data_IF_797794814319
#
_entry.id   IF_797794814319
#
_cell.length_a   1.000
_cell.length_b   1.000
_cell.length_c   1.000
_cell.angle_alpha   90.00
_cell.angle_beta   90.00
_cell.angle_gamma   90.00
#
_symmetry.space_group_name_H-M   'P 1'
#
loop_
_entity.id
_entity.type
_entity.pdbx_description
1 polymer ?
#
# COMPACT_ATOMS: atom_id res chain seq x y z
N UNK A 1 27.80 19.24 -3.31
CA UNK A 1 27.20 19.77 -2.71
C UNK A 1 25.94 18.61 -2.23
N UNK A 2 25.92 18.25 -0.93
CA UNK A 2 25.10 16.86 -0.58
C UNK A 2 23.28 17.18 -1.11
N UNK A 3 22.81 16.53 -2.05
CA UNK A 3 21.31 16.34 -2.05
C UNK A 3 20.80 14.84 -0.75
N UNK A 4 19.94 15.32 -0.33
CA UNK A 4 19.08 14.38 0.88
C UNK A 4 17.99 14.50 0.37
N UNK A 5 17.13 13.03 0.59
CA UNK A 5 15.95 13.27 0.57
C UNK A 5 15.28 12.91 2.00
N UNK A 6 14.37 14.00 2.27
CA UNK A 6 13.33 14.25 3.51
C UNK A 6 12.19 13.17 2.96
N UNK A 7 11.61 12.83 4.00
CA UNK A 7 10.57 11.85 4.55
C UNK A 7 9.66 12.48 5.36
N UNK A 8 8.24 12.30 5.06
CA UNK A 8 7.51 13.17 6.08
C UNK A 8 6.42 12.10 6.36
N UNK A 9 6.23 11.95 7.50
CA UNK A 9 5.13 10.78 8.02
C UNK A 9 3.59 11.74 8.16
N UNK A 10 2.48 11.27 8.09
CA UNK A 10 1.04 12.04 8.21
C UNK A 10 0.38 11.47 9.99
N UNK A 11 -0.38 10.10 9.46
CA UNK A 11 -1.19 10.14 10.61
C UNK A 11 -0.38 9.22 11.93
N UNK A 12 0.36 9.14 12.19
CA UNK A 12 1.54 8.83 13.41
C UNK A 12 1.47 9.92 14.32
N UNK A 13 1.17 11.49 13.67
CA UNK A 13 1.45 12.47 14.66
C UNK A 13 0.27 12.37 15.68
N UNK A 14 -0.98 11.86 15.23
CA UNK A 14 -1.98 11.33 16.08
C UNK A 14 -1.72 10.66 16.83
N UNK A 15 -0.68 9.27 17.32
CA UNK A 15 -0.27 8.25 18.04
C UNK A 15 -0.51 8.60 19.23
N UNK A 16 -0.10 9.61 19.37
CA UNK A 16 0.71 10.30 21.23
C UNK A 16 1.06 9.45 21.84
N UNK A 17 1.19 8.82 22.78
CA UNK A 17 2.01 8.32 23.91
C UNK A 17 2.61 7.25 23.07
N UNK A 18 1.68 6.57 21.87
CA UNK A 18 2.24 5.16 21.12
C UNK A 18 3.24 5.49 20.05
N UNK A 19 3.43 7.02 19.45
CA UNK A 19 4.32 7.19 18.61
C UNK A 19 5.55 6.91 18.59
N UNK A 20 6.36 6.50 19.14
CA UNK A 20 7.46 5.92 19.18
C UNK A 20 7.83 4.41 18.74
N UNK A 21 6.77 3.59 18.93
CA UNK A 21 6.23 2.42 18.69
C UNK A 21 6.16 2.20 16.72
N UNK A 22 5.26 3.64 16.34
CA UNK A 22 4.75 3.49 15.04
C UNK A 22 6.18 4.49 14.32
N UNK A 23 6.70 4.92 15.16
CA UNK A 23 7.44 5.85 13.98
C UNK A 23 9.24 4.91 13.65
N UNK A 24 9.18 4.07 14.76
CA UNK A 24 10.66 2.61 14.84
C UNK A 24 9.38 1.46 13.62
N UNK A 25 8.23 1.40 13.73
CA UNK A 25 8.08 0.56 12.57
C UNK A 25 8.04 1.15 11.15
N UNK A 26 7.71 2.52 11.15
CA UNK A 26 7.98 2.52 9.89
C UNK A 26 9.57 3.23 9.32
N UNK A 27 10.31 3.03 10.23
CA UNK A 27 11.40 3.18 10.00
C UNK A 27 12.44 1.53 9.51
N UNK A 28 11.82 0.82 10.25
CA UNK A 28 11.75 -0.58 9.97
C UNK A 28 11.51 -0.94 8.66
N UNK A 29 10.23 -0.38 8.08
CA UNK A 29 9.90 -0.38 7.01
C UNK A 29 10.63 0.06 5.72
N UNK A 30 10.97 1.69 5.96
CA UNK A 30 11.45 2.37 5.30
C UNK A 30 13.40 1.96 5.02
N UNK A 31 13.80 0.88 5.77
CA UNK A 31 14.93 0.46 5.67
C UNK A 31 15.03 -1.05 5.47
N UNK A 32 14.11 -1.69 4.94
CA UNK A 32 13.63 -2.76 4.34
C UNK A 32 13.18 -2.63 3.14
N UNK A 33 12.51 -1.68 2.87
CA UNK A 33 12.45 -1.39 1.58
C UNK A 33 13.44 -1.08 0.38
N UNK A 34 14.51 -0.38 1.31
CA UNK A 34 15.70 0.06 0.46
C UNK A 34 17.27 -0.86 1.01
N UNK A 35 17.11 -1.58 1.04
CA UNK A 35 17.62 -2.75 1.75
C UNK A 35 18.86 -3.00 0.34
N UNK A 36 18.19 -2.85 -0.53
CA UNK A 36 19.46 -3.08 -2.29
C UNK A 36 20.49 -1.49 -2.19
N UNK A 37 20.41 -0.76 -1.35
CA UNK A 37 20.55 0.83 -1.77
C UNK A 37 22.14 0.97 -0.49
N UNK A 38 23.02 1.77 -0.80
CA UNK A 38 23.82 1.98 0.45
C UNK A 38 23.91 3.95 0.69
N UNK A 39 23.01 3.85 1.93
CA UNK A 39 22.65 5.52 2.51
C UNK A 39 22.57 5.37 3.77
N UNK A 40 22.98 6.60 4.29
CA UNK A 40 22.47 7.15 5.78
C UNK A 40 21.41 7.63 6.13
N UNK A 41 20.96 7.29 7.36
CA UNK A 41 19.45 7.05 7.54
C UNK A 41 19.22 7.89 9.00
N UNK A 42 18.90 9.40 8.67
CA UNK A 42 19.29 10.15 9.85
C UNK A 42 17.93 10.49 10.05
N UNK A 43 17.31 10.83 11.92
CA UNK A 43 16.31 11.66 12.02
C UNK A 43 16.53 12.98 12.87
N UNK A 44 15.57 13.99 12.63
CA UNK A 44 15.48 15.35 13.41
C UNK A 44 13.80 15.50 13.52
N UNK A 45 13.51 15.93 14.47
CA UNK A 45 12.48 16.40 14.60
C UNK A 45 11.24 16.73 13.81
N UNK A 46 10.39 15.04 13.81
CA UNK A 46 9.47 14.39 13.09
C UNK A 46 10.18 14.17 11.51
N UNK A 47 11.03 14.01 11.31
CA UNK A 47 11.50 14.21 9.91
C UNK A 47 12.72 13.17 9.97
N UNK A 48 12.63 12.37 8.87
CA UNK A 48 13.92 11.35 8.32
C UNK A 48 14.17 11.67 7.11
N UNK A 49 15.59 11.85 6.97
CA UNK A 49 16.88 12.01 6.06
C UNK A 49 16.90 10.96 5.45
N UNK A 50 17.26 10.62 3.95
CA UNK A 50 18.12 9.41 3.33
C UNK A 50 19.89 10.72 2.55
N UNK A 51 20.66 10.15 3.15
CA UNK A 51 22.18 11.08 3.11
C UNK A 51 22.85 10.34 2.34
N UNK A 52 24.05 10.65 1.73
CA UNK A 52 25.04 9.85 1.43
C UNK A 52 25.05 8.63 0.15
N UNK A 53 23.48 8.73 -0.61
CA UNK A 53 23.00 7.92 -1.59
C UNK A 53 24.13 8.31 -2.69
N UNK A 54 23.84 6.98 -3.38
CA UNK A 54 24.47 7.04 -4.99
C UNK A 54 23.67 8.03 -5.95
N UNK A 55 23.83 9.42 -6.66
CA UNK A 55 22.95 9.94 -6.81
C UNK A 55 22.38 9.40 -8.25
N UNK A 56 22.64 7.99 -9.06
CA UNK A 56 21.85 7.58 -9.80
C UNK A 56 21.14 6.73 -9.37
N UNK A 57 20.94 6.28 -7.86
CA UNK A 57 19.54 5.36 -7.38
C UNK A 57 18.61 6.76 -6.91
N UNK A 58 18.77 7.72 -6.85
CA UNK A 58 17.78 8.68 -6.61
C UNK A 58 16.43 8.83 -6.85
N UNK A 59 16.12 8.12 -8.29
CA UNK A 59 14.70 8.14 -8.75
C UNK A 59 14.41 6.80 -7.70
N UNK A 60 14.97 5.47 -7.72
CA UNK A 60 14.74 4.64 -7.45
C UNK A 60 14.53 4.22 -5.90
N UNK A 61 15.24 5.33 -5.23
CA UNK A 61 15.11 5.42 -3.51
C UNK A 61 13.98 6.14 -3.53
N UNK A 62 13.29 6.96 -4.44
CA UNK A 62 12.33 7.98 -4.09
C UNK A 62 10.97 6.73 -4.00
N UNK A 63 11.14 5.84 -5.52
CA UNK A 63 9.81 5.26 -5.88
C UNK A 63 9.70 4.69 -4.83
N UNK A 64 10.45 3.69 -4.33
CA UNK A 64 10.55 2.78 -2.83
C UNK A 64 9.77 3.21 -2.10
N UNK A 65 10.75 4.70 -1.15
CA UNK A 65 10.00 4.84 -0.34
C UNK A 65 8.62 5.54 -0.20
N UNK A 66 8.05 6.28 -1.74
CA UNK A 66 6.83 6.91 -1.70
C UNK A 66 5.94 5.58 -1.22
N UNK A 67 6.22 4.20 -1.83
CA UNK A 67 5.29 3.06 -1.30
C UNK A 67 5.22 2.38 -0.18
N UNK A 68 6.12 2.97 0.88
CA UNK A 68 6.10 2.35 2.14
C UNK A 68 4.72 3.23 2.94
N UNK A 69 3.63 2.63 3.09
CA UNK A 69 2.53 3.21 3.85
C UNK A 69 3.21 3.67 5.17
N UNK A 70 2.80 5.21 5.33
CA UNK A 70 3.03 5.41 6.58
C UNK A 70 3.73 6.70 5.94
N UNK A 71 4.50 6.49 5.24
CA UNK A 71 4.90 7.79 4.16
C UNK A 71 3.86 8.54 4.05
N UNK A 72 3.93 10.24 3.88
CA UNK A 72 2.96 11.11 3.83
C UNK A 72 3.14 11.66 2.40
N UNK A 73 4.87 11.87 2.39
CA UNK A 73 5.53 13.29 1.31
C UNK A 73 7.27 12.82 1.55
N UNK A 74 7.54 13.00 0.50
CA UNK A 74 9.24 13.10 0.29
C UNK A 74 8.99 14.44 -0.71
N UNK A 75 10.91 14.89 -0.41
CA UNK A 75 11.53 16.07 -1.51
C UNK A 75 12.69 15.69 -1.37
N UNK A 76 13.55 15.77 -2.43
CA UNK A 76 14.91 16.24 -2.84
C UNK A 76 14.99 17.52 -2.22
N UNK A 77 15.75 17.48 -1.58
CA UNK A 77 16.68 18.67 -0.73
C UNK A 77 18.11 19.17 -1.22
N UNK A 78 18.29 20.70 -0.77
CA UNK A 78 19.96 20.37 -0.70
C UNK A 78 20.32 20.76 0.82
N UNK A 79 20.96 20.41 1.16
CA UNK A 79 21.51 19.88 3.22
C UNK A 79 22.72 21.62 2.64
N UNK A 80 22.48 22.83 3.36
CA UNK A 80 23.31 23.48 3.20
C UNK A 80 23.62 24.09 5.01
N UNK A 81 24.53 24.78 5.50
CA UNK A 81 24.45 25.27 6.91
C UNK A 81 23.37 26.63 6.95
N UNK A 82 22.92 26.48 7.96
CA UNK A 82 22.41 27.74 8.45
C UNK A 82 22.84 29.43 7.91
N UNK A 83 23.80 29.09 8.63
CA UNK A 83 25.12 30.45 8.81
C UNK A 83 24.23 31.71 8.51
N UNK A 84 23.44 31.94 9.62
CA UNK A 84 22.68 33.41 9.90
C UNK A 84 23.84 34.69 10.00
N UNK A 85 24.54 34.34 11.10
CA UNK A 85 25.47 35.69 10.37
C UNK A 85 26.21 35.90 9.05
N UNK A 86 26.27 35.06 7.97
CA UNK A 86 26.48 35.05 6.70
C UNK A 86 24.89 35.61 6.26
N UNK A 87 24.35 36.28 7.12
CA UNK A 87 23.08 36.43 6.76
C UNK A 87 22.45 35.26 5.30
N UNK A 88 22.49 34.22 5.84
CA UNK A 88 21.92 32.87 5.08
C UNK A 88 22.24 32.45 3.65
N UNK A 89 23.83 33.70 3.55
CA UNK A 89 24.37 33.18 2.26
C UNK A 89 24.30 31.90 1.75
N UNK A 90 24.75 30.27 2.06
CA UNK A 90 23.95 29.07 1.17
C UNK A 90 22.78 28.97 1.19
N UNK A 91 21.54 29.38 2.15
CA UNK A 91 20.47 29.22 1.54
C UNK A 91 19.72 30.02 1.02
N UNK A 92 20.08 31.61 0.33
CA UNK A 92 20.41 32.21 -0.85
C UNK A 92 20.66 31.71 -2.38
N UNK A 93 21.75 31.56 -2.02
CA UNK A 93 22.42 30.55 -3.27
C UNK A 93 21.63 29.57 -3.93
N UNK A 94 20.77 28.09 -2.98
CA UNK A 94 20.53 27.38 -3.51
C UNK A 94 18.84 27.75 -4.15
N UNK A 95 18.65 29.07 -3.20
CA UNK A 95 17.23 29.36 -3.43
C UNK A 95 17.44 29.94 -5.06
N UNK A 96 18.23 30.70 -5.26
CA UNK A 96 18.25 31.56 -6.62
C UNK A 96 18.97 30.47 -7.67
N UNK A 97 19.27 29.38 -7.23
CA UNK A 97 19.96 28.17 -8.08
C UNK A 97 18.28 27.32 -8.74
N UNK A 98 17.29 26.98 -7.66
CA UNK A 98 16.22 26.98 -8.09
C UNK A 98 15.38 27.18 -8.71
N UNK A 99 15.40 28.78 -8.60
CA UNK A 99 14.99 29.71 -9.69
C UNK A 99 15.18 29.59 -10.45
N UNK A 100 16.46 29.78 -10.77
CA UNK A 100 16.59 29.86 -12.27
C UNK A 100 16.70 28.70 -13.34
N UNK A 101 16.36 27.24 -12.45
CA UNK A 101 15.81 25.88 -12.87
C UNK A 101 14.42 25.78 -13.22
N UNK A 102 14.10 26.43 -12.56
CA UNK A 102 12.51 26.77 -12.55
C UNK A 102 11.93 27.69 -13.75
N UNK A 103 12.49 28.81 -13.93
CA UNK A 103 12.53 29.83 -15.03
C UNK A 103 12.88 29.34 -16.57
N UNK A 104 13.93 28.53 -16.29
CA UNK A 104 14.22 28.04 -17.62
C UNK A 104 13.24 27.07 -18.27
N UNK A 105 12.78 26.42 -17.70
CA UNK A 105 11.25 25.37 -17.27
C UNK A 105 10.05 26.27 -17.72
N UNK A 106 10.35 27.24 -17.88
CA UNK A 106 8.89 28.28 -18.00
C UNK A 106 8.52 28.89 -16.99
N UNK A 107 8.75 28.47 -15.73
CA UNK A 107 7.87 29.52 -14.52
C UNK A 107 8.16 30.82 -14.30
N UNK A 108 6.44 31.63 -14.38
CA UNK A 108 6.83 33.01 -14.18
C UNK A 108 6.71 33.69 -12.91
N UNK A 109 5.94 32.67 -12.05
CA UNK A 109 5.76 32.87 -10.44
C UNK A 109 6.42 32.40 -9.66
N UNK A 110 6.56 32.63 -8.52
CA UNK A 110 7.19 31.88 -7.06
C UNK A 110 6.95 32.87 -5.94
N UNK A 111 6.94 31.65 -4.71
CA UNK A 111 6.84 32.66 -3.44
C UNK A 111 8.19 31.79 -2.81
N UNK A 112 8.58 31.97 -1.95
CA UNK A 112 8.92 31.17 -0.51
C UNK A 112 8.45 31.09 0.78
N UNK A 113 8.69 30.17 1.42
CA UNK A 113 8.01 29.42 2.36
C UNK A 113 9.13 28.89 3.48
N UNK A 114 9.18 29.31 4.69
CA UNK A 114 10.16 29.24 4.97
C UNK A 114 10.07 28.61 7.03
N UNK A 115 10.07 27.30 7.11
CA UNK A 115 9.68 26.48 8.54
C UNK A 115 10.99 26.59 9.19
N UNK A 116 10.35 27.20 10.98
CA UNK A 116 12.16 27.34 11.30
C UNK A 116 11.36 26.63 12.47
N UNK A 117 12.32 25.68 13.16
CA UNK A 117 12.32 24.42 14.36
C UNK A 117 13.43 25.46 15.08
N UNK A 118 14.56 26.07 14.48
CA UNK A 118 15.03 26.37 15.54
C UNK A 118 14.73 28.46 16.30
N UNK A 119 14.24 28.31 17.19
CA UNK A 119 13.65 29.78 17.84
C UNK A 119 14.63 30.79 17.83
N UNK A 120 15.76 29.96 18.28
CA UNK A 120 17.19 30.94 19.00
C UNK A 120 17.67 32.16 17.14
N UNK A 121 17.38 32.16 16.57
CA UNK A 121 17.42 33.12 15.27
C UNK A 121 16.22 34.29 15.96
N UNK A 122 16.65 35.47 15.31
CA UNK A 122 15.86 36.65 16.18
C UNK A 122 14.74 36.88 14.71
N UNK A 123 14.57 36.24 13.90
CA UNK A 123 14.05 36.94 12.57
C UNK A 123 13.25 35.78 12.44
N UNK A 124 11.51 36.32 12.16
CA UNK A 124 10.67 35.33 11.87
C UNK A 124 10.44 34.46 10.59
N UNK A 125 10.26 33.68 10.93
CA UNK A 125 10.04 32.88 9.16
C UNK A 125 9.53 33.51 8.23
N UNK A 126 8.74 34.94 8.23
CA UNK A 126 7.97 35.68 7.42
C UNK A 126 9.63 36.59 6.62
N UNK A 127 10.36 37.26 7.64
CA UNK A 127 11.23 38.00 7.60
C UNK A 127 12.26 37.55 6.41
N UNK A 128 12.75 35.86 6.86
CA UNK A 128 13.14 34.95 6.32
C UNK A 128 13.17 34.92 4.61
N UNK A 129 11.70 34.37 4.83
CA UNK A 129 11.08 34.12 3.21
C UNK A 129 11.40 35.78 2.54
N UNK A 130 11.00 36.74 3.04
CA UNK A 130 11.15 37.86 2.52
C UNK A 130 12.35 38.26 1.87
N UNK A 131 13.68 37.80 3.06
CA UNK A 131 14.66 38.19 2.80
C UNK A 131 15.46 37.15 1.55
N UNK A 132 15.27 36.07 1.51
CA UNK A 132 15.69 35.05 0.49
C UNK A 132 15.42 35.22 -0.77
N UNK A 133 13.61 35.66 -0.98
CA UNK A 133 12.82 36.37 -2.08
C UNK A 133 13.24 37.40 -2.34
N UNK A 134 13.87 38.27 -1.84
CA UNK A 134 14.39 39.92 -2.56
C UNK A 134 16.14 39.25 -3.45
N UNK A 135 16.38 37.92 -2.53
CA UNK A 135 17.72 37.27 -3.35
C UNK A 135 17.54 37.00 -5.09
N UNK A 136 16.26 36.27 -4.53
CA UNK A 136 15.71 35.59 -5.88
C UNK A 136 15.35 36.53 -6.94
N UNK A 137 14.80 37.46 -6.49
CA UNK A 137 13.97 38.79 -7.57
C UNK A 137 15.63 39.33 -8.43
N UNK A 138 16.32 39.80 -7.11
CA UNK A 138 17.83 40.73 -7.76
C UNK A 138 18.28 39.52 -9.19
N UNK A 139 18.15 38.41 -8.91
CA UNK A 139 18.64 37.41 -9.59
C UNK A 139 18.18 36.52 -10.90
N UNK A 140 17.03 36.70 -10.85
CA UNK A 140 15.61 35.97 -11.95
C UNK A 140 14.72 36.56 -12.58
N UNK A 141 13.96 36.38 -13.36
CA UNK A 141 12.80 37.92 -13.44
C UNK A 141 11.53 37.08 -13.38
N UNK A 142 11.67 36.46 -12.33
CA UNK A 142 10.35 35.70 -11.55
C UNK A 142 9.36 37.16 -10.75
N UNK A 143 7.88 36.55 -10.74
CA UNK A 143 7.23 37.69 -10.01
C UNK A 143 6.89 36.55 -9.02
N UNK A 144 6.87 37.50 -7.69
CA UNK A 144 6.15 36.82 -6.43
C UNK A 144 4.80 36.98 -6.47
N UNK A 145 4.30 35.54 -6.26
CA UNK A 145 2.52 35.48 -6.14
C UNK A 145 2.78 34.57 -4.98
N UNK A 146 1.72 34.67 -4.04
CA UNK A 146 1.75 34.30 -2.41
C UNK A 146 0.92 32.90 -2.62
N UNK A 147 0.01 33.22 -3.94
CA UNK A 147 -1.39 32.54 -3.83
C UNK A 147 -1.43 31.37 -5.21
N UNK A 148 -1.35 32.09 -6.25
CA UNK A 148 -1.27 31.55 -7.61
C UNK A 148 0.66 31.21 -8.30
N UNK A 149 1.22 30.30 -7.60
CA UNK A 149 2.91 30.51 -8.14
C UNK A 149 2.98 29.18 -9.00
N UNK A 150 4.02 29.33 -9.93
CA UNK A 150 4.41 27.98 -10.45
C UNK A 150 5.56 27.67 -9.61
N UNK A 151 6.40 28.35 -8.71
CA UNK A 151 7.70 27.70 -8.19
C UNK A 151 7.02 27.50 -6.52
N UNK A 152 7.36 26.85 -5.80
CA UNK A 152 7.86 26.80 -3.83
C UNK A 152 8.79 26.48 -3.68
N UNK A 153 9.60 27.29 -3.43
CA UNK A 153 11.08 27.44 -2.83
C UNK A 153 10.68 27.71 -1.26
N UNK A 154 10.84 25.93 -0.53
CA UNK A 154 10.38 25.64 0.64
C UNK A 154 11.94 25.65 1.61
N UNK A 155 11.99 26.63 2.51
CA UNK A 155 13.29 26.18 3.53
C UNK A 155 13.26 25.60 4.70
N UNK A 156 13.85 24.74 5.25
CA UNK A 156 13.65 24.24 6.60
C UNK A 156 14.58 24.46 7.50
N UNK A 157 14.61 25.31 8.11
CA UNK A 157 15.70 25.90 9.08
C UNK A 157 15.79 24.46 10.25
N UNK A 158 16.91 23.90 10.94
CA UNK A 158 16.59 23.26 11.98
C UNK A 158 17.57 23.66 13.15
N UNK A 159 17.32 23.62 14.46
CA UNK A 159 18.40 23.49 15.54
C UNK A 159 19.77 23.13 15.85
N UNK A 160 20.41 22.14 14.60
CA UNK A 160 21.11 21.60 14.41
C UNK A 160 22.24 22.65 13.88
N UNK A 161 21.68 23.96 13.44
CA UNK A 161 22.48 24.73 12.11
C UNK A 161 22.57 24.27 11.09
N UNK A 162 21.64 23.50 10.79
CA UNK A 162 21.61 23.03 9.09
C UNK A 162 20.01 23.38 8.87
N UNK A 163 20.09 23.72 7.21
CA UNK A 163 19.05 24.04 6.25
C UNK A 163 18.91 23.39 5.26
N UNK A 164 17.77 22.79 5.05
CA UNK A 164 17.18 22.16 3.92
C UNK A 164 16.56 23.02 2.77
N UNK A 165 16.89 23.10 1.46
CA UNK A 165 16.24 24.18 0.84
C UNK A 165 15.77 23.60 -0.44
N UNK A 166 14.58 23.13 -0.66
CA UNK A 166 13.92 22.12 -1.79
C UNK A 166 12.78 23.15 -2.58
N UNK A 167 13.05 22.61 -3.55
CA UNK A 167 11.42 23.10 -4.48
C UNK A 167 10.52 21.22 -4.88
N UNK A 168 9.19 21.56 -4.86
CA UNK A 168 8.40 20.36 -4.95
C UNK A 168 8.29 19.39 -3.72
N UNK A 169 7.08 19.17 -3.51
CA UNK A 169 6.54 18.02 -2.52
C UNK A 169 5.57 16.75 -3.14
N UNK A 170 6.28 15.57 -3.51
CA UNK A 170 5.38 14.51 -3.98
C UNK A 170 5.13 13.24 -2.68
N UNK A 171 3.36 13.55 -3.21
CA UNK A 171 2.84 12.61 -2.13
C UNK A 171 3.36 11.22 -2.51
N UNK A 172 3.53 10.43 -1.04
CA UNK A 172 3.43 8.81 -0.78
C UNK A 172 2.08 8.56 -0.53
N UNK A 173 2.02 7.07 -0.54
CA UNK A 173 1.08 6.58 -0.12
C UNK A 173 0.14 6.85 1.13
N UNK A 174 0.82 7.21 1.94
CA UNK A 174 0.58 7.88 3.18
C UNK A 174 -0.48 6.35 4.29
N UNK A 175 -1.10 6.88 4.95
CA UNK A 175 -1.77 5.25 5.66
C UNK A 175 -1.24 5.52 7.17
N UNK A 176 -0.84 4.14 7.66
CA UNK A 176 0.11 3.53 8.79
C UNK A 176 1.31 2.01 8.60
N UNK A 177 2.15 2.39 9.33
CA UNK A 177 3.56 1.28 8.83
C UNK A 177 2.84 0.08 9.39
N UNK A 178 2.95 -1.03 7.95
CA UNK A 178 2.06 -2.52 8.07
C UNK A 178 3.43 -3.13 9.07
N UNK A 179 2.68 -3.55 10.19
CA UNK A 179 2.36 -4.78 11.07
C UNK A 179 2.09 -4.27 12.13
N UNK A 180 1.49 -2.72 12.29
CA UNK A 180 1.09 -2.18 13.65
C UNK A 180 -0.63 -2.61 13.87
N UNK A 181 -0.55 -3.22 12.88
CA UNK A 181 -2.63 -3.15 13.01
C UNK A 181 -2.53 -5.39 13.20
N UNK A 182 -2.01 -6.24 13.59
CA UNK A 182 -2.21 -7.19 13.48
C UNK A 182 -1.85 -8.05 11.88
N UNK A 183 -2.39 -9.33 12.14
CA UNK A 183 -2.46 -10.04 10.88
C UNK A 183 -3.53 -10.25 10.29
N UNK A 184 -3.53 -10.38 9.15
CA UNK A 184 -4.89 -10.86 8.35
C UNK A 184 -4.41 -12.03 6.98
N UNK A 185 -5.10 -12.73 6.83
CA UNK A 185 -4.86 -13.70 5.99
C UNK A 185 -6.24 -13.54 4.50
N UNK A 186 -5.39 -13.21 3.64
CA UNK A 186 -6.18 -12.93 2.66
C UNK A 186 -6.44 -14.10 1.85
N UNK A 187 -7.54 -13.99 0.99
CA UNK A 187 -7.80 -14.93 -0.40
C UNK A 187 -7.55 -14.47 -1.10
N UNK A 188 -6.44 -15.01 -1.98
CA UNK A 188 -5.91 -14.02 -2.80
C UNK A 188 -6.70 -14.40 -4.05
N UNK A 189 -6.79 -14.21 -5.21
CA UNK A 189 -7.01 -14.93 -7.02
C UNK A 189 -6.64 -13.87 -7.82
N UNK A 190 -6.38 -14.55 -9.15
CA UNK A 190 -6.07 -13.68 -10.05
C UNK A 190 -6.56 -12.59 -10.53
N UNK A 191 -8.11 -12.29 -9.54
CA UNK A 191 -8.56 -11.75 -10.33
C UNK A 191 -8.31 -10.18 -10.12
N UNK A 192 -8.93 -8.67 -10.16
CA UNK A 192 -8.60 -7.10 -10.03
C UNK A 192 -8.58 -6.98 -8.05
N UNK A 193 -9.69 -7.60 -7.73
CA UNK A 193 -10.37 -7.43 -6.49
C UNK A 193 -9.56 -7.55 -5.12
N UNK A 194 -9.21 -9.11 -5.24
CA UNK A 194 -8.42 -9.22 -4.26
C UNK A 194 -6.96 -8.57 -3.93
N UNK A 195 -6.12 -8.09 -4.86
CA UNK A 195 -5.05 -7.68 -4.62
C UNK A 195 -4.90 -6.36 -4.28
N UNK A 196 -6.51 -5.49 -4.56
CA UNK A 196 -6.87 -4.11 -4.17
C UNK A 196 -7.64 -4.04 -2.47
N UNK A 197 -8.25 -5.31 -2.55
CA UNK A 197 -8.23 -5.44 -0.47
C UNK A 197 -7.19 -5.69 -0.19
N UNK A 198 -6.20 -6.73 -0.61
CA UNK A 198 -4.83 -6.39 0.31
C UNK A 198 -4.03 -5.25 0.55
N UNK A 199 -3.78 -4.36 -0.28
CA UNK A 199 -3.33 -3.25 -0.66
C UNK A 199 -4.42 -1.88 0.35
N UNK A 200 -5.08 -2.35 0.77
CA UNK A 200 -6.12 -0.94 1.27
C UNK A 200 -5.71 -1.69 2.98
N UNK A 201 -6.04 -2.61 3.03
CA UNK A 201 -5.97 -3.40 4.46
C UNK A 201 -5.07 -3.48 4.80
N UNK A 202 -3.54 -3.85 3.91
CA UNK A 202 -2.13 -3.08 4.48
C UNK A 202 -1.85 -1.71 4.83
N UNK A 203 -2.55 -0.78 3.90
CA UNK A 203 -2.26 0.72 3.90
C UNK A 203 -2.81 1.21 5.66
N UNK A 204 -3.55 0.20 5.94
CA UNK A 204 -4.31 0.38 7.81
C UNK A 204 -3.62 -0.42 8.33
N UNK A 205 -2.11 -0.64 7.92
CA UNK A 205 -1.02 -0.83 9.22
C UNK A 205 -1.67 -2.74 9.50
N UNK A 206 -2.15 -3.67 8.67
CA UNK A 206 -2.10 -5.33 8.70
C UNK A 206 -1.26 -5.67 7.56
N UNK A 207 -0.53 -6.14 8.94
CA UNK A 207 0.60 -7.54 8.41
C UNK A 207 -0.36 -8.84 7.57
N UNK A 208 -0.10 -8.88 5.86
CA UNK A 208 -0.58 -9.76 5.32
C UNK A 208 0.23 -10.97 5.20
N UNK A 209 -0.75 -12.28 5.38
CA UNK A 209 -0.49 -13.51 4.62
C UNK A 209 -1.91 -13.75 3.59
N UNK A 210 -1.83 -14.56 2.52
CA UNK A 210 -2.25 -14.82 1.54
C UNK A 210 -2.58 -16.90 1.49
N UNK A 211 -3.59 -16.59 0.98
CA UNK A 211 -3.95 -17.90 0.25
C UNK A 211 -5.09 -17.91 -0.73
N UNK A 212 -4.01 -18.80 -1.89
CA UNK A 212 -4.79 -19.35 -2.86
C UNK A 212 -5.18 -20.97 -3.20
N UNK A 213 -6.32 -20.87 -3.99
CA UNK A 213 -6.85 -21.89 -4.36
C UNK A 213 -6.66 -22.79 -5.75
N UNK A 214 -5.93 -23.60 -5.39
CA UNK A 214 -5.42 -23.85 -7.30
C UNK A 214 -6.25 -25.15 -7.65
N UNK A 215 -6.47 -25.33 -8.88
CA UNK A 215 -7.01 -27.07 -9.33
C UNK A 215 -6.30 -27.55 -10.46
N UNK A 216 -5.58 -27.96 -10.48
CA UNK A 216 -4.69 -28.46 -11.47
C UNK A 216 -5.15 -29.95 -11.49
N UNK A 217 -5.40 -30.46 -13.20
CA UNK A 217 -5.33 -29.74 -14.14
C UNK A 217 -6.32 -29.13 -14.42
N UNK A 218 -6.97 -28.73 -14.18
CA UNK A 218 -8.18 -27.09 -14.60
C UNK A 218 -7.91 -26.29 -14.65
N UNK A 219 -6.95 -25.71 -13.51
CA UNK A 219 -6.57 -24.46 -13.67
C UNK A 219 -4.66 -24.89 -14.17
N UNK A 220 -4.04 -23.69 -15.34
CA UNK A 220 -2.67 -23.98 -15.97
C UNK A 220 -1.92 -23.36 -14.30
N UNK A 221 -0.53 -24.19 -14.65
CA UNK A 221 0.63 -23.92 -13.87
C UNK A 221 0.80 -22.23 -14.13
N UNK A 222 0.55 -21.40 -15.42
CA UNK A 222 0.20 -19.65 -15.71
C UNK A 222 -0.85 -19.10 -15.07
N UNK A 223 -1.92 -19.74 -13.95
CA UNK A 223 -2.83 -19.59 -13.48
C UNK A 223 -2.32 -18.86 -12.15
N UNK A 224 -1.58 -19.75 -11.74
CA UNK A 224 -0.51 -19.72 -10.29
C UNK A 224 0.25 -18.78 -10.32
N UNK A 225 1.10 -18.69 -11.56
CA UNK A 225 2.17 -17.72 -11.66
C UNK A 225 1.70 -16.22 -11.83
N UNK A 226 0.27 -16.30 -12.14
CA UNK A 226 -0.14 -14.66 -12.44
C UNK A 226 -0.37 -14.51 -10.91
N UNK A 227 -0.75 -15.21 -9.75
CA UNK A 227 -1.49 -14.89 -8.56
C UNK A 227 -0.16 -14.36 -7.93
N UNK A 228 1.12 -15.38 -7.88
CA UNK A 228 2.25 -14.95 -7.53
C UNK A 228 3.03 -13.42 -7.85
N UNK A 229 2.65 -13.48 -9.28
CA UNK A 229 3.36 -12.24 -9.95
C UNK A 229 2.56 -11.04 -8.76
N UNK A 230 0.85 -11.01 -8.95
CA UNK A 230 0.08 -9.96 -8.22
C UNK A 230 0.66 -9.87 -6.63
N UNK A 231 0.55 -11.14 -6.24
CA UNK A 231 1.46 -10.96 -4.46
C UNK A 231 2.54 -9.95 -5.07
N UNK A 232 3.54 -10.68 -5.58
CA UNK A 232 5.04 -9.65 -5.55
C UNK A 232 4.88 -7.78 -6.09
N UNK A 233 3.58 -7.80 -7.04
CA UNK A 233 3.35 -6.21 -7.52
C UNK A 233 2.54 -5.87 -6.03
N UNK A 234 1.94 -6.38 -5.13
CA UNK A 234 1.63 -5.92 -3.83
C UNK A 234 2.24 -5.83 -2.90
N UNK A 235 2.96 -6.68 -2.63
CA UNK A 235 4.68 -7.06 -1.44
C UNK A 235 5.36 -5.52 -1.88
N UNK A 236 5.47 -4.70 -2.90
CA UNK A 236 6.19 -3.62 -3.04
C UNK A 236 5.98 -2.34 -2.28
N UNK A 237 4.39 -2.55 -1.86
CA UNK A 237 3.81 -1.66 -1.05
C UNK A 237 3.84 -2.42 0.51
N UNK A 238 3.85 -3.34 1.20
CA UNK A 238 3.37 -4.16 2.34
C UNK A 238 4.51 -5.15 2.70
N UNK A 239 5.90 -5.43 2.20
CA UNK A 239 6.43 -6.50 3.22
C UNK A 239 6.46 -7.24 2.16
N UNK A 240 7.18 -8.48 2.74
CA UNK A 240 6.74 -10.17 2.16
C UNK A 240 5.20 -10.15 2.59
N UNK A 241 4.66 -11.05 1.32
CA UNK A 241 3.25 -11.58 1.93
C UNK A 241 3.80 -12.92 1.98
N UNK A 242 3.36 -13.73 2.55
CA UNK A 242 3.75 -15.35 2.66
C UNK A 242 2.65 -15.97 1.97
N UNK A 243 2.52 -16.77 1.01
CA UNK A 243 1.37 -17.19 0.32
C UNK A 243 1.59 -18.47 0.37
N UNK A 244 -0.03 -19.16 0.69
CA UNK A 244 -0.12 -20.68 1.10
C UNK A 244 -0.74 -21.12 -0.43
N UNK A 245 -1.10 -21.80 -1.06
CA UNK A 245 -1.10 -22.30 -2.49
C UNK A 245 -2.22 -24.22 -1.98
N UNK A 246 -2.97 -24.05 -1.93
CA UNK A 246 -3.79 -25.66 -1.17
C UNK A 246 -4.49 -25.91 -2.58
N UNK A 247 -4.11 -26.93 -3.04
CA UNK A 247 -5.01 -27.95 -3.72
C UNK A 247 -6.50 -28.27 -3.59
N UNK A 248 -7.16 -27.54 -4.66
CA UNK A 248 -8.64 -27.50 -4.46
C UNK A 248 -9.23 -28.85 -5.29
N UNK A 249 -8.59 -29.48 -6.19
CA UNK A 249 -9.54 -30.19 -6.83
C UNK A 249 -10.38 -31.38 -6.07
N UNK A 250 -9.54 -32.69 -5.48
CA UNK A 250 -10.67 -32.99 -4.78
C UNK A 250 -11.88 -32.30 -3.83
N UNK A 251 -12.03 -31.29 -3.53
CA UNK A 251 -12.94 -30.91 -3.31
C UNK A 251 -14.20 -29.97 -4.49
N UNK A 252 -13.41 -29.79 -5.20
CA UNK A 252 -14.13 -29.50 -6.59
C UNK A 252 -14.90 -30.52 -6.75
N UNK A 253 -14.36 -31.89 -7.41
CA UNK A 253 -15.23 -32.47 -7.85
C UNK A 253 -15.76 -33.09 -7.03
N UNK A 254 -15.71 -33.41 -5.55
CA UNK A 254 -16.53 -34.12 -4.73
C UNK A 254 -17.81 -33.21 -4.65
N UNK A 255 -17.85 -31.61 -5.01
CA UNK A 255 -19.05 -30.91 -4.49
C UNK A 255 -19.93 -30.90 -6.42
N UNK A 256 -18.92 -31.03 -7.29
CA UNK A 256 -19.81 -31.44 -8.10
C UNK A 256 -20.68 -32.74 -8.56
N UNK A 257 -20.54 -33.51 -7.69
CA UNK A 257 -20.29 -34.94 -8.05
C UNK A 257 -21.47 -35.26 -6.92
N UNK A 258 -21.83 -34.19 -5.70
CA UNK A 258 -22.29 -34.65 -4.64
C UNK A 258 -23.80 -33.35 -4.53
N UNK A 259 -23.21 -32.63 -4.89
CA UNK A 259 -24.28 -31.09 -4.34
C UNK A 259 -24.87 -30.51 -5.45
N UNK A 260 -26.04 -30.16 -5.41
CA UNK A 260 -26.66 -29.60 -6.28
C UNK A 260 -26.29 -28.31 -6.94
N UNK A 261 -26.49 -28.59 -8.38
CA UNK A 261 -25.46 -27.47 -8.94
C UNK A 261 -25.84 -26.09 -8.67
N UNK A 262 -26.75 -25.41 -8.58
CA UNK A 262 -27.06 -24.49 -7.71
C UNK A 262 -26.60 -23.78 -6.84
N UNK A 263 -25.88 -24.24 -6.10
CA UNK A 263 -25.40 -23.67 -5.02
C UNK A 263 -23.72 -24.20 -4.82
N UNK A 264 -23.10 -24.80 -5.81
CA UNK A 264 -21.83 -25.13 -5.96
C UNK A 264 -20.59 -24.20 -5.70
N UNK A 265 -20.97 -22.98 -6.09
CA UNK A 265 -20.27 -21.96 -6.11
C UNK A 265 -20.14 -20.83 -4.22
N UNK A 266 -21.68 -21.33 -3.73
CA UNK A 266 -21.63 -21.28 -2.31
C UNK A 266 -21.23 -22.09 -1.48
N UNK A 267 -20.84 -23.48 -1.41
CA UNK A 267 -20.56 -24.38 -1.25
C UNK A 267 -19.25 -24.46 -1.13
N UNK A 268 -18.41 -24.18 -1.95
CA UNK A 268 -17.27 -24.22 -2.70
C UNK A 268 -16.53 -22.45 -1.85
N UNK A 269 -17.07 -21.92 -1.76
CA UNK A 269 -16.44 -20.77 -0.99
C UNK A 269 -16.65 -20.59 0.49
N UNK A 270 -17.77 -21.67 0.99
CA UNK A 270 -17.50 -21.77 2.40
C UNK A 270 -16.62 -22.73 3.05
N UNK A 271 -16.18 -23.94 1.99
CA UNK A 271 -15.46 -24.39 2.39
C UNK A 271 -13.90 -23.74 1.94
N UNK A 272 -13.36 -22.82 1.29
CA UNK A 272 -12.23 -21.78 1.01
C UNK A 272 -12.33 -20.74 2.35
N UNK A 273 -13.63 -20.63 3.06
CA UNK A 273 -13.56 -19.47 4.01
C UNK A 273 -12.61 -20.52 5.28
N UNK A 274 -13.35 -22.05 5.47
CA UNK A 274 -12.83 -22.54 6.37
C UNK A 274 -11.47 -22.88 6.53
N UNK A 275 -10.95 -23.31 5.03
CA UNK A 275 -9.63 -23.46 4.80
C UNK A 275 -8.94 -22.28 5.46
N UNK A 276 -8.77 -21.17 4.46
CA UNK A 276 -8.77 -19.77 5.43
C UNK A 276 -9.10 -19.57 6.98
N UNK A 277 -9.59 -19.87 7.34
CA UNK A 277 -9.90 -19.63 8.78
C UNK A 277 -8.36 -20.76 9.68
N UNK A 278 -8.53 -21.64 9.22
CA UNK A 278 -7.68 -22.68 9.91
C UNK A 278 -6.22 -22.30 9.41
N UNK A 279 -5.65 -21.89 8.13
CA UNK A 279 -4.15 -21.53 8.05
C UNK A 279 -4.70 -19.75 8.81
N UNK A 280 -5.51 -19.24 8.82
CA UNK A 280 -5.21 -17.86 9.61
C UNK A 280 -4.57 -17.37 11.26
N UNK A 281 -5.54 -19.13 11.75
CA UNK A 281 -5.82 -19.54 13.18
C UNK A 281 -3.80 -19.87 13.50
N UNK A 282 -3.42 -20.97 12.34
CA UNK A 282 -1.98 -21.40 12.48
C UNK A 282 -1.01 -20.89 12.29
N UNK A 283 -1.33 -18.98 11.60
CA UNK A 283 -0.76 -18.27 11.50
C UNK A 283 -0.66 -16.86 12.95
N UNK A 284 -1.39 -17.01 13.50
CA UNK A 284 -1.46 -16.16 14.52
C UNK A 284 -2.26 -14.45 14.09
N UNK A 285 -3.67 -15.17 12.31
CA UNK A 285 -3.81 -13.95 12.01
C UNK A 285 -5.34 -13.64 12.85
N UNK A 286 -6.13 -12.19 13.18
CA UNK A 286 -6.91 -11.63 13.83
C UNK A 286 -8.02 -11.74 13.00
N UNK A 287 -7.90 -12.18 11.47
CA UNK A 287 -9.04 -11.98 10.72
C UNK A 287 -9.06 -12.48 9.00
N UNK A 288 -9.93 -12.45 8.68
CA UNK A 288 -9.77 -12.89 7.15
C UNK A 288 -10.18 -11.67 6.64
N UNK A 289 -9.23 -11.47 5.03
CA UNK A 289 -9.71 -10.50 4.27
C UNK A 289 -10.12 -11.27 3.26
N UNK A 290 -11.35 -10.34 2.41
CA UNK A 290 -11.81 -10.84 0.81
C UNK A 290 -11.61 -9.56 -0.04
N UNK A 291 -11.76 -10.11 -1.18
CA UNK A 291 -11.98 -8.89 -2.52
C UNK A 291 -13.45 -8.59 -2.89
N UNK A 292 -14.72 -9.08 -1.64
CA UNK A 292 -15.83 -8.84 -2.51
C UNK A 292 -16.03 -7.75 -2.30
N UNK A 293 -16.81 -7.23 -3.28
CA UNK A 293 -18.03 -5.79 -3.72
C UNK A 293 -19.50 -6.58 -3.60
N UNK A 294 -20.10 -5.62 -3.30
CA UNK A 294 -21.91 -6.26 -2.98
C UNK A 294 -22.78 -5.93 -4.30
N UNK A 295 -23.15 -7.22 -4.76
CA UNK A 295 -23.76 -6.93 -6.07
C UNK A 295 -23.41 -7.19 -6.95
N UNK A 296 -21.68 -7.33 -7.22
CA UNK A 296 -20.77 -7.12 -8.36
C UNK A 296 -21.02 -8.82 -8.98
N UNK A 297 -21.26 -9.81 -8.81
CA UNK A 297 -21.64 -11.01 -9.19
C UNK A 297 -22.64 -11.81 -8.46
N UNK A 298 -23.16 -13.01 -8.97
CA UNK A 298 -24.09 -13.49 -8.26
C UNK A 298 -23.45 -14.06 -6.82
N UNK A 299 -22.56 -14.60 -6.52
CA UNK A 299 -21.89 -14.84 -5.40
C UNK A 299 -21.75 -13.95 -4.18
N UNK A 300 -21.83 -12.55 -4.71
CA UNK A 300 -21.75 -11.30 -3.88
C UNK A 300 -22.94 -10.58 -3.17
N UNK A 301 -24.15 -11.48 -3.54
CA UNK A 301 -24.92 -10.96 -2.53
C UNK A 301 -25.13 -11.11 -1.16
N UNK A 302 -25.94 -10.43 -0.78
CA UNK A 302 -26.33 -10.27 0.93
C UNK A 302 -26.38 -12.00 1.59
N UNK A 303 -27.29 -12.31 0.60
CA UNK A 303 -27.46 -13.79 0.52
C UNK A 303 -26.39 -14.83 0.80
N UNK A 304 -26.16 -14.80 -0.24
CA UNK A 304 -24.53 -15.28 -0.45
C UNK A 304 -23.33 -14.96 0.47
N UNK A 305 -23.09 -14.05 1.04
CA UNK A 305 -22.22 -13.71 1.74
C UNK A 305 -22.52 -14.06 3.29
N UNK A 306 -24.28 -13.69 3.37
CA UNK A 306 -24.26 -14.49 4.67
C UNK A 306 -23.96 -16.00 4.73
N UNK A 307 -24.29 -16.48 4.21
CA UNK A 307 -24.06 -18.03 4.15
C UNK A 307 -22.57 -18.16 3.82
N UNK A 308 -21.73 -17.74 3.21
CA UNK A 308 -20.32 -18.14 3.22
C UNK A 308 -19.42 -17.47 4.71
N UNK A 309 -20.10 -16.23 5.35
CA UNK A 309 -19.33 -15.81 6.91
C UNK A 309 -20.25 -16.11 7.73
N UNK A 310 -21.04 -17.53 7.69
CA UNK A 310 -21.70 -18.52 8.71
C UNK A 310 -20.81 -19.28 9.11
N UNK A 311 -19.77 -19.67 8.35
CA UNK A 311 -18.67 -20.81 8.58
C UNK A 311 -17.67 -20.93 9.19
N UNK A 312 -17.61 -19.19 9.17
CA UNK A 312 -15.96 -18.69 10.28
C UNK A 312 -16.34 -18.00 11.46
N UNK A 313 -15.48 -17.91 12.46
CA UNK A 313 -15.70 -17.12 13.60
C UNK A 313 -15.22 -15.65 13.52
N UNK A 314 -13.37 -15.88 12.54
CA UNK A 314 -12.81 -14.60 12.58
C UNK A 314 -13.39 -13.50 11.64
N UNK A 315 -12.93 -12.17 12.29
CA UNK A 315 -13.81 -11.05 11.31
C UNK A 315 -13.53 -11.13 9.79
N UNK A 316 -14.33 -10.82 9.38
CA UNK A 316 -14.29 -10.93 7.50
C UNK A 316 -14.03 -9.28 7.06
N UNK A 317 -13.21 -9.31 6.85
CA UNK A 317 -12.86 -8.15 5.77
C UNK A 317 -12.95 -7.87 4.83
N UNK A 318 -13.80 -6.32 4.38
CA UNK A 318 -14.38 -6.66 2.81
C UNK A 318 -13.93 -5.27 2.43
N UNK A 319 -12.83 -4.32 2.81
CA UNK A 319 -12.29 -3.72 2.15
C UNK A 319 -13.34 -2.80 0.84
N UNK A 320 -13.76 -3.41 -0.23
CA UNK A 320 -14.39 -3.09 -1.57
C UNK A 320 -15.57 -3.04 -1.30
N UNK A 321 -16.47 -3.35 -0.27
CA UNK A 321 -17.73 -4.05 0.17
C UNK A 321 -19.01 -2.74 -0.39
N UNK A 322 -18.67 -2.00 -0.43
CA UNK A 322 -19.26 -0.02 -1.34
C UNK A 322 -18.63 0.39 -2.19
N UNK A 323 -17.37 0.03 -3.12
CA UNK A 323 -17.15 0.02 -4.32
C UNK A 323 -17.07 -0.23 -5.41
N UNK A 324 -17.60 0.65 -6.44
CA UNK A 324 -17.85 0.09 -7.28
C UNK A 324 -17.25 -0.50 -8.76
N UNK A 325 -16.70 -1.16 -9.79
CA UNK A 325 -16.18 -1.64 -10.83
C UNK A 325 -15.17 -0.58 -11.24
N UNK A 326 -15.15 0.24 -11.43
CA UNK A 326 -14.71 1.56 -11.99
C UNK A 326 -13.66 2.12 -10.82
N UNK A 327 -14.03 2.21 -9.79
CA UNK A 327 -13.24 2.50 -8.45
C UNK A 327 -12.14 1.52 -8.66
N UNK A 328 -12.61 0.37 -8.35
CA UNK A 328 -11.80 -1.14 -7.75
C UNK A 328 -10.58 -0.97 -9.42
N UNK A 329 -10.74 -0.79 -10.63
CA UNK A 329 -10.04 -0.42 -11.50
C UNK A 329 -8.92 0.29 -11.89
N UNK A 330 -9.44 1.48 -11.39
CA UNK A 330 -8.51 3.18 -10.97
C UNK A 330 -7.60 2.69 -10.29
N UNK A 331 -7.78 2.13 -8.81
CA UNK A 331 -6.96 1.65 -8.04
C UNK A 331 -6.10 0.84 -8.15
N UNK A 332 -6.41 -0.42 -9.34
CA UNK A 332 -5.58 -1.98 -9.47
C UNK A 332 -4.56 -0.76 -10.72
N UNK A 333 -5.04 0.47 -11.84
CA UNK A 333 -4.05 0.66 -12.42
C UNK A 333 -2.95 1.60 -11.26
N UNK A 334 -3.35 2.37 -10.47
CA UNK A 334 -2.59 3.25 -9.55
C UNK A 334 -1.78 2.56 -9.11
N UNK A 335 -1.95 1.23 -8.65
CA UNK A 335 -1.13 -0.03 -7.79
C UNK A 335 -0.03 -0.85 -9.07
N UNK A 336 -0.52 -0.98 -10.14
CA UNK A 336 0.25 -1.17 -11.28
C UNK A 336 -0.37 -3.39 -10.87
N UNK A 337 -1.49 -3.42 -10.66
CA UNK A 337 -1.86 -4.66 -10.71
C UNK A 337 -2.76 -4.86 -11.72
N UNK A 338 -3.53 -4.09 -12.46
CA UNK A 338 -4.39 -4.35 -13.39
C UNK A 338 -3.85 -4.95 -14.65
N UNK A 339 -3.38 -4.93 -15.23
CA UNK A 339 -2.39 -5.68 -16.51
C UNK A 339 -1.84 -6.89 -16.41
N UNK A 340 -1.66 -7.30 -15.42
CA UNK A 340 -1.58 -8.84 -14.54
C UNK A 340 -3.06 -9.34 -14.51
N UNK A 341 -3.59 -8.95 -13.64
CA UNK A 341 -4.53 -8.95 -13.29
C UNK A 341 -6.13 -9.45 -14.39
N UNK A 342 -5.93 -8.74 -15.49
CA UNK A 342 -6.68 -8.80 -16.81
C UNK A 342 -6.11 -9.73 -17.96
N UNK A 343 -4.59 -11.08 -17.32
CA UNK A 343 -4.19 -11.94 -18.07
C UNK A 343 -5.35 -13.22 -17.75
N UNK A 344 -5.79 -13.58 -19.61
CA UNK A 344 -6.90 -14.65 -19.69
C UNK A 344 -6.13 -16.03 -19.44
N UNK A 345 -6.02 -15.90 -17.83
CA UNK A 345 -5.98 -17.13 -16.86
C UNK A 345 -6.89 -17.43 -16.20
N UNK A 346 -7.92 -18.30 -16.35
CA UNK A 346 -8.88 -19.12 -14.85
C UNK A 346 -8.31 -18.93 -13.78
N UNK A 347 -9.32 -18.45 -12.94
CA UNK A 347 -9.07 -18.85 -11.32
C UNK A 347 -9.94 -20.52 -11.17
N UNK A 348 -9.65 -21.39 -10.16
CA UNK A 348 -10.39 -22.47 -9.65
C UNK A 348 -12.03 -21.66 -9.46
N UNK A 349 -12.59 -20.48 -9.36
CA UNK A 349 -14.07 -20.71 -8.65
C UNK A 349 -14.79 -20.30 -10.45
N UNK A 350 -14.13 -20.91 -11.73
CA UNK A 350 -14.67 -20.59 -12.87
C UNK A 350 -14.73 -22.00 -13.81
N UNK A 351 -14.19 -22.98 -13.02
CA UNK A 351 -13.94 -24.39 -13.81
C UNK A 351 -14.84 -24.70 -13.94
N UNK A 352 -15.83 -24.74 -12.77
CA UNK A 352 -17.35 -26.07 -13.23
C UNK A 352 -18.19 -24.72 -12.60
N UNK A 353 -18.70 -23.84 -13.11
CA UNK A 353 -19.71 -22.54 -13.10
C UNK A 353 -20.72 -23.14 -13.65
N UNK A 354 -22.09 -23.16 -12.53
CA UNK A 354 -23.30 -23.63 -12.95
C UNK A 354 -24.25 -22.60 -14.24
N UNK A 355 -24.82 -23.21 -14.83
CA UNK A 355 -25.63 -22.34 -15.85
C UNK A 355 -26.40 -21.68 -15.01
N UNK A 356 -27.16 -21.60 -14.06
CA UNK A 356 -27.83 -21.02 -13.32
C UNK A 356 -27.90 -20.52 -11.45
N UNK A 357 -26.38 -19.98 -11.19
CA UNK A 357 -26.46 -19.98 -9.98
C UNK A 357 -27.18 -19.06 -9.17
N UNK A 358 -27.55 -19.62 -7.98
CA UNK A 358 -28.58 -19.24 -6.59
C UNK A 358 -28.47 -18.12 -6.35
N UNK A 359 -28.73 -17.18 -6.44
CA UNK A 359 -28.66 -15.66 -6.14
C UNK A 359 -29.03 -15.18 -5.11
N UNK A 360 -29.92 -15.72 -4.26
CA UNK A 360 -30.53 -15.89 -2.73
C UNK A 360 -30.60 -17.12 -2.17
N UNK A 361 -29.20 -17.66 -2.09
CA UNK A 361 -29.25 -19.22 -1.20
C UNK A 361 -29.99 -18.59 0.19
N UNK A 362 -30.58 -19.99 0.37
CA UNK A 362 -30.83 -19.91 2.18
C UNK A 362 -30.44 -20.75 3.11
N UNK A 363 -29.66 -20.09 4.24
CA UNK A 363 -28.79 -20.74 4.80
C UNK A 363 -28.90 -22.19 4.96
N UNK A 364 -30.18 -21.97 5.61
CA UNK A 364 -30.31 -23.80 6.28
C UNK A 364 -30.10 -25.09 4.97
N UNK A 365 -31.08 -24.77 3.34
CA UNK A 365 -30.74 -25.18 2.29
C UNK A 365 -29.49 -25.24 2.02
N UNK A 366 -28.54 -24.28 1.91
CA UNK A 366 -27.20 -24.69 1.36
C UNK A 366 -26.43 -25.52 2.69
N UNK A 367 -26.97 -25.33 3.58
CA UNK A 367 -26.33 -26.52 5.04
C UNK A 367 -26.45 -27.83 4.98
N UNK A 368 -27.66 -28.17 4.54
CA UNK A 368 -28.39 -29.27 4.16
C UNK A 368 -27.55 -30.03 2.80
N UNK A 369 -27.78 -29.09 1.81
CA UNK A 369 -26.62 -29.30 0.43
C UNK A 369 -25.41 -30.10 0.91
N UNK A 370 -24.78 -29.40 1.77
CA UNK A 370 -22.89 -29.19 2.01
C UNK A 370 -23.13 -30.68 3.06
N UNK A 371 -24.06 -30.58 3.73
CA UNK A 371 -24.01 -32.11 4.55
C UNK A 371 -23.89 -33.20 4.30
N UNK A 372 -23.80 -33.38 2.78
CA UNK A 372 -23.63 -34.87 2.07
C UNK A 372 -21.77 -35.17 1.60
N UNK A 373 -21.03 -33.89 2.28
CA UNK A 373 -19.91 -34.09 1.84
C UNK A 373 -19.29 -34.47 3.34
N UNK A 374 -17.63 -35.10 3.14
CA UNK A 374 -16.80 -35.10 4.09
C UNK A 374 -16.19 -34.19 4.44
N UNK A 375 -16.33 -33.31 4.95
CA UNK A 375 -15.43 -31.64 4.67
C UNK A 375 -14.72 -31.68 5.49
N UNK A 376 -14.13 -32.54 6.69
CA UNK A 376 -13.12 -32.90 7.51
C UNK A 376 -12.00 -33.64 6.84
N UNK A 377 -12.47 -34.85 6.17
CA UNK A 377 -11.39 -35.13 5.48
C UNK A 377 -11.19 -34.24 4.17
N UNK A 378 -11.57 -33.83 4.17
CA UNK A 378 -11.34 -32.66 2.27
C UNK A 378 -10.55 -31.79 2.75
N UNK A 379 -11.22 -31.42 4.03
CA UNK A 379 -10.02 -30.21 4.06
C UNK A 379 -8.65 -30.88 4.65
N UNK A 380 -8.91 -31.59 5.86
CA UNK A 380 -7.45 -32.24 6.00
C UNK A 380 -6.69 -32.66 4.58
N UNK A 381 -6.93 -33.00 3.94
CA UNK A 381 -6.32 -33.71 2.88
C UNK A 381 -5.68 -32.63 2.11
N UNK A 382 -6.19 -31.58 1.76
CA UNK A 382 -6.08 -30.20 1.10
C UNK A 382 -4.90 -29.60 2.05
N UNK A 383 -4.87 -29.29 3.25
CA UNK A 383 -4.06 -28.64 4.15
C UNK A 383 -3.25 -29.68 4.58
N UNK A 384 -2.47 -30.33 3.98
CA UNK A 384 -1.72 -31.91 4.39
C UNK A 384 -0.64 -31.77 3.07
N UNK A 385 -1.01 -30.75 2.05
CA UNK A 385 -1.16 -30.53 0.69
C UNK A 385 -0.55 -29.24 -0.05
N UNK A 386 -0.26 -28.62 0.85
CA UNK A 386 0.08 -26.62 0.77
C UNK A 386 1.14 -26.78 0.61
N UNK A 387 1.48 -26.30 -0.61
CA UNK A 387 2.82 -25.39 -0.99
C UNK A 387 2.94 -23.94 -0.35
N UNK A 388 4.34 -24.04 -0.01
CA UNK A 388 3.90 -22.24 0.66
C UNK A 388 5.09 -21.62 0.06
N UNK A 389 4.88 -20.53 -0.24
CA UNK A 389 5.65 -19.30 -1.23
C UNK A 389 5.87 -18.04 -0.70
#
# INVERSE_FOLDING_TARGET
>A
MEKVIIIRFGEIFLKGKNRDYFESLLIKNIKHSLSEFQYEFNRSQGRYFIENYNPTDEAEILDCVKKVFGVYSVSVAHKVDTAYSENFAGIKEKAVALAKEAFDNGAKTFRVSVKRADKKIPLTSMQISADIGGAVLENVKLKVDLFNYDLEISVDIRENGKSFVYSGVELAVGGLPVGCSDRGMLLLSGGIDSPIAAYMMAKRGMKLFAVHFSSPPYTSDLAKEKVVTLRNLVSKYCTEIKLFVVPFTEIQLAIHEKCPAEFMITIMRRIMMRIAERLAVQNDCGALITGESLGQVASQTLNSINCTNSVVKLPVLRPLIGLDKEEIMEKAKQIGTFETSILPYEDCCTVFLPKNPATRPKLAVVEKAESVLDLETLITNALNNIEVL
#
